data_IF_537008437456
#
_entry.id   IF_537008437456
#
_cell.length_a   1.000
_cell.length_b   1.000
_cell.length_c   1.000
_cell.angle_alpha   90.00
_cell.angle_beta   90.00
_cell.angle_gamma   90.00
#
_symmetry.space_group_name_H-M   'P 1'
#
loop_
_entity.id
_entity.type
_entity.pdbx_description
1 polymer ?
#
# COMPACT_ATOMS: atom_id res chain seq x y z
N UNK A 1 15.48 6.37 16.48
CA UNK A 1 15.61 7.34 15.59
C UNK A 1 16.96 6.84 14.61
N UNK A 2 17.52 6.24 14.98
CA UNK A 2 18.95 5.78 14.42
C UNK A 2 18.61 4.99 12.71
N UNK A 3 17.79 4.20 13.09
CA UNK A 3 17.50 3.19 11.46
C UNK A 3 16.66 4.06 10.84
N UNK A 4 15.81 4.76 10.57
CA UNK A 4 15.75 6.25 9.46
C UNK A 4 16.57 6.48 9.04
N UNK A 5 17.73 7.02 9.60
CA UNK A 5 18.78 7.89 9.23
C UNK A 5 19.33 7.11 8.78
N UNK A 6 20.07 6.29 9.01
CA UNK A 6 20.63 4.95 8.47
C UNK A 6 20.21 4.09 6.92
N UNK A 7 18.32 4.39 6.67
CA UNK A 7 17.65 3.86 5.74
C UNK A 7 17.88 5.59 4.43
N UNK A 8 17.43 6.22 4.73
CA UNK A 8 17.62 7.23 4.19
C UNK A 8 19.11 7.50 3.19
N UNK A 9 20.05 7.47 4.78
CA UNK A 9 21.72 7.41 3.95
C UNK A 9 21.96 6.02 2.80
N UNK A 10 21.36 4.68 3.30
CA UNK A 10 21.70 3.85 2.28
C UNK A 10 20.65 4.16 1.47
N UNK A 11 19.65 4.83 0.65
CA UNK A 11 19.13 5.07 -0.19
C UNK A 11 19.98 6.10 -0.83
N UNK A 12 20.48 7.64 -0.53
CA UNK A 12 20.69 8.42 -0.79
C UNK A 12 22.32 7.72 -1.79
N UNK A 13 22.74 7.02 -0.96
CA UNK A 13 23.98 6.17 -1.43
C UNK A 13 23.90 5.31 -3.08
N UNK A 14 22.84 5.01 -2.69
CA UNK A 14 22.23 3.99 -4.11
C UNK A 14 21.85 4.68 -5.41
N UNK A 15 21.62 6.13 -5.26
CA UNK A 15 20.89 7.40 -5.93
C UNK A 15 21.88 8.00 -6.62
N UNK A 16 23.51 8.20 -5.36
CA UNK A 16 24.74 9.02 -6.08
C UNK A 16 25.36 7.81 -6.95
N UNK A 17 24.94 6.56 -6.72
CA UNK A 17 25.55 5.78 -7.47
C UNK A 17 25.25 4.97 -8.80
N UNK A 18 24.12 5.73 -9.26
CA UNK A 18 22.95 5.37 -10.45
C UNK A 18 22.78 3.57 -10.02
N UNK A 19 22.56 3.24 -9.05
CA UNK A 19 21.94 2.02 -8.47
C UNK A 19 20.55 2.20 -8.64
N UNK A 20 20.03 1.67 -9.57
CA UNK A 20 18.33 1.89 -9.58
C UNK A 20 17.61 0.85 -9.90
N UNK A 21 18.19 -0.51 -9.12
CA UNK A 21 17.43 -1.95 -9.63
C UNK A 21 16.51 -2.27 -9.23
N UNK A 22 16.33 -1.38 -7.67
CA UNK A 22 15.05 -1.42 -6.82
C UNK A 22 14.41 -0.35 -6.20
N UNK A 23 14.69 0.62 -6.52
CA UNK A 23 14.43 2.00 -6.52
C UNK A 23 13.01 2.63 -5.76
N UNK A 24 11.42 2.05 -6.68
CA UNK A 24 10.63 2.12 -5.69
C UNK A 24 10.53 1.26 -4.51
N UNK A 25 11.33 -0.05 -4.44
CA UNK A 25 11.39 -0.45 -2.98
C UNK A 25 12.05 0.33 -1.55
N UNK A 26 12.94 0.42 -2.17
CA UNK A 26 13.78 1.14 -0.92
C UNK A 26 12.85 2.55 -0.44
N UNK A 27 12.66 3.14 -1.58
CA UNK A 27 12.12 4.25 -1.29
C UNK A 27 10.27 4.43 -0.27
N UNK A 28 9.73 3.43 -1.08
CA UNK A 28 8.47 2.90 -0.26
C UNK A 28 8.60 2.78 1.20
N UNK A 29 9.94 2.22 1.48
CA UNK A 29 9.86 1.46 2.69
C UNK A 29 10.94 3.23 3.47
N UNK A 30 11.40 3.81 3.28
CA UNK A 30 11.68 5.13 3.84
C UNK A 30 10.67 5.56 3.86
N UNK A 31 9.66 5.70 3.10
CA UNK A 31 8.12 6.44 2.96
C UNK A 31 7.84 6.25 4.32
N UNK A 32 7.49 4.88 4.28
CA UNK A 32 6.30 3.86 5.44
C UNK A 32 7.08 4.29 6.51
N UNK A 33 8.60 4.35 6.80
CA UNK A 33 9.28 4.53 8.02
C UNK A 33 9.28 6.27 8.57
N UNK A 34 9.44 7.17 7.43
CA UNK A 34 8.98 8.48 7.91
C UNK A 34 7.58 8.75 8.41
N UNK A 35 6.73 8.05 7.96
CA UNK A 35 5.05 7.66 8.70
C UNK A 35 5.16 7.17 9.94
N UNK A 36 5.81 6.37 9.91
CA UNK A 36 5.76 5.69 11.48
C UNK A 36 6.66 6.58 12.78
N UNK A 37 6.99 6.95 12.19
CA UNK A 37 7.98 7.81 12.96
C UNK A 37 6.87 9.13 13.08
N UNK A 38 5.52 9.42 12.81
CA UNK A 38 4.91 10.61 13.18
C UNK A 38 5.33 11.49 11.99
N UNK A 39 6.25 11.52 10.40
CA UNK A 39 6.53 12.55 9.58
C UNK A 39 5.17 12.18 8.33
N UNK A 40 3.83 11.95 8.40
CA UNK A 40 3.12 11.28 7.25
C UNK A 40 3.37 12.15 6.22
N UNK A 41 3.84 13.18 6.47
CA UNK A 41 3.15 14.06 5.37
C UNK A 41 4.79 14.18 4.07
N UNK A 42 5.56 14.04 5.04
CA UNK A 42 7.02 13.66 4.39
C UNK A 42 6.65 12.00 3.44
N UNK A 43 6.34 11.13 4.23
CA UNK A 43 5.99 9.84 3.44
C UNK A 43 5.23 9.84 2.26
N UNK A 44 4.25 10.93 2.78
CA UNK A 44 3.21 10.96 1.21
C UNK A 44 3.94 11.64 0.22
N UNK A 45 4.65 12.66 0.39
CA UNK A 45 5.60 13.30 -0.33
C UNK A 45 6.44 12.08 -1.67
N UNK A 46 7.72 11.53 -0.44
CA UNK A 46 8.28 10.12 -0.78
C UNK A 46 7.45 9.81 -2.10
N UNK A 47 5.98 9.12 -1.50
CA UNK A 47 5.17 8.23 -2.21
C UNK A 47 5.27 8.72 -3.52
N UNK A 48 4.87 10.05 -3.60
CA UNK A 48 4.09 11.15 -4.39
C UNK A 48 4.84 11.09 -5.79
N UNK A 49 6.63 11.37 -5.20
CA UNK A 49 7.79 11.24 -6.24
C UNK A 49 8.25 9.78 -6.53
N UNK A 50 8.13 9.00 -5.88
CA UNK A 50 8.05 7.87 -6.70
C UNK A 50 7.48 6.92 -7.44
N UNK A 51 5.83 7.39 -7.19
CA UNK A 51 4.76 7.08 -8.41
C UNK A 51 4.93 7.90 -10.03
N UNK A 52 5.54 9.51 -9.63
CA UNK A 52 5.91 10.06 -10.89
C UNK A 52 7.45 9.69 -11.17
N UNK A 53 7.90 9.41 -10.78
CA UNK A 53 9.46 8.43 -11.04
C UNK A 53 9.24 7.03 -11.86
N UNK A 54 8.48 6.38 -11.02
CA UNK A 54 8.30 4.82 -11.93
C UNK A 54 7.33 4.98 -13.38
N UNK A 55 6.99 5.99 -14.07
CA UNK A 55 6.02 6.63 -15.22
C UNK A 55 7.09 6.52 -15.65
N UNK A 56 8.30 7.07 -15.52
CA UNK A 56 9.90 7.56 -16.38
C UNK A 56 10.78 6.70 -16.78
N UNK A 57 10.67 5.60 -15.13
CA UNK A 57 11.82 4.87 -15.77
C UNK A 57 11.28 3.71 -15.94
N UNK A 58 10.40 3.52 -16.16
CA UNK A 58 9.51 1.80 -16.58
C UNK A 58 9.76 0.87 -15.06
N UNK A 59 10.13 1.27 -14.18
CA UNK A 59 10.04 0.31 -12.68
C UNK A 59 8.52 -0.03 -12.47
N UNK A 60 7.75 -1.08 -13.03
CA UNK A 60 6.21 -0.54 -13.01
C UNK A 60 5.96 -1.49 -12.05
N UNK A 61 6.55 -2.96 -11.50
CA UNK A 61 6.36 -3.71 -10.83
C UNK A 61 6.00 -3.60 -9.35
N UNK A 62 6.06 -2.67 -8.91
CA UNK A 62 5.85 -1.96 -7.31
C UNK A 62 4.56 -0.68 -7.13
N UNK A 63 4.14 -0.65 -8.62
CA UNK A 63 3.03 0.34 -8.56
C UNK A 63 2.21 -0.07 -8.19
N UNK A 64 1.44 -0.92 -7.62
CA UNK A 64 0.23 -1.12 -6.82
C UNK A 64 0.37 -1.08 -5.53
N UNK A 65 1.68 -1.44 -4.92
CA UNK A 65 2.12 -1.70 -3.54
C UNK A 65 2.63 0.50 -3.30
N UNK A 66 3.09 0.93 -3.93
CA UNK A 66 3.29 2.43 -3.56
C UNK A 66 1.91 3.34 -3.78
N UNK A 67 0.86 3.20 -4.75
CA UNK A 67 -0.75 3.61 -4.55
C UNK A 67 -1.16 2.83 -3.34
N UNK A 68 -1.13 1.63 -3.11
CA UNK A 68 -1.96 1.49 -1.80
C UNK A 68 -1.46 1.70 -0.51
N UNK A 69 -0.14 1.85 -0.27
CA UNK A 69 0.89 2.54 0.48
C UNK A 69 0.41 4.23 1.02
N UNK A 70 -0.11 5.02 -0.17
CA UNK A 70 -0.21 6.32 -0.34
C UNK A 70 -1.73 6.07 0.07
N UNK A 71 -2.64 5.50 -0.60
CA UNK A 71 -3.58 5.47 0.47
C UNK A 71 -3.71 5.46 1.87
N UNK A 72 -3.14 4.80 2.35
CA UNK A 72 -3.31 3.82 4.00
C UNK A 72 -2.22 5.41 4.75
N UNK A 73 -2.09 6.24 3.93
CA UNK A 73 -0.70 6.71 4.74
C UNK A 73 -1.79 8.37 4.28
N UNK A 74 -2.40 8.57 3.54
CA UNK A 74 -3.59 9.58 3.21
C UNK A 74 -4.83 9.30 4.34
N UNK A 75 -5.18 7.83 4.58
CA UNK A 75 -6.20 8.04 5.18
C UNK A 75 -5.92 8.06 6.83
N UNK A 76 -4.62 7.89 7.36
CA UNK A 76 -4.34 8.13 8.60
C UNK A 76 -4.09 9.89 8.89
N UNK A 77 -3.64 10.20 7.41
CA UNK A 77 -3.18 11.85 7.72
C UNK A 77 -4.51 12.89 7.80
N UNK A 78 -5.50 12.66 7.19
CA UNK A 78 -7.01 13.36 7.18
C UNK A 78 -8.01 12.06 6.98
N UNK A 79 -8.60 11.30 8.36
CA UNK A 79 -9.90 10.60 8.14
C UNK A 79 -11.45 11.21 7.60
N UNK A 80 -11.32 12.69 7.49
CA UNK A 80 -12.03 13.32 6.91
C UNK A 80 -11.96 12.99 5.17
N UNK A 81 -10.91 12.88 4.86
CA UNK A 81 -10.60 12.98 3.73
C UNK A 81 -10.58 11.26 3.18
N UNK A 82 -11.65 10.69 3.25
CA UNK A 82 -12.21 9.29 2.97
C UNK A 82 -11.94 9.10 0.89
N UNK A 83 -12.30 10.24 0.60
CA UNK A 83 -12.31 10.02 -1.01
C UNK A 83 -10.65 9.88 -1.35
N UNK A 84 -9.93 10.63 -1.21
CA UNK A 84 -8.86 10.77 -1.80
C UNK A 84 -7.70 9.49 -1.29
N UNK A 85 -7.79 8.61 0.47
CA UNK A 85 -7.59 7.50 0.35
C UNK A 85 -8.12 6.47 -0.65
N UNK A 86 -9.37 6.52 -0.52
CA UNK A 86 -10.24 5.62 -1.55
C UNK A 86 -9.76 5.19 -2.49
N UNK A 87 -9.33 6.60 -3.52
CA UNK A 87 -9.07 6.74 -4.82
C UNK A 87 -7.80 6.31 -4.89
N UNK A 88 -6.85 6.28 -3.82
CA UNK A 88 -5.49 5.37 -4.12
C UNK A 88 -5.37 3.79 -3.97
N UNK A 89 -6.23 3.68 -2.86
CA UNK A 89 -6.52 2.26 -3.02
C UNK A 89 -7.25 1.50 -4.27
N UNK A 90 -8.59 2.08 -4.61
CA UNK A 90 -9.36 1.73 -5.63
C UNK A 90 -8.10 1.68 -6.73
N UNK A 91 -7.31 2.53 -7.21
CA UNK A 91 -5.86 2.46 -8.17
C UNK A 91 -5.40 1.15 -7.83
N UNK A 92 -4.42 0.79 -6.70
CA UNK A 92 -4.08 0.10 -6.38
C UNK A 92 -4.51 -1.25 -6.69
N UNK A 93 -5.88 -1.42 -6.12
CA UNK A 93 -5.89 -2.55 -6.43
C UNK A 93 -6.56 -2.85 -7.95
N UNK A 94 -6.80 -2.08 -9.05
CA UNK A 94 -7.16 -1.93 -10.21
C UNK A 94 -5.73 -2.47 -10.78
N UNK A 95 -4.04 -1.61 -10.22
CA UNK A 95 -2.59 -1.99 -11.01
C UNK A 95 -2.69 -3.50 -10.65
N UNK A 96 -2.84 -3.53 -9.24
CA UNK A 96 -2.51 -5.67 -8.58
C UNK A 96 -3.40 -6.27 -9.88
N UNK A 97 -4.38 -5.88 -10.23
CA UNK A 97 -4.69 -7.13 -10.92
C UNK A 97 -4.56 -7.21 -12.44
N UNK A 98 -4.21 -5.83 -12.50
CA UNK A 98 -3.44 -5.57 -14.57
C UNK A 98 -2.50 -6.35 -14.37
N UNK A 99 -1.47 -6.12 -13.18
CA UNK A 99 -0.20 -6.90 -12.65
C UNK A 99 0.21 -8.37 -12.42
N UNK A 100 -1.36 -8.87 -12.26
CA UNK A 100 -1.62 -10.25 -12.10
C UNK A 100 -0.93 -10.48 -10.57
N UNK A 101 -0.65 -9.56 -9.52
CA UNK A 101 0.17 -9.62 -8.36
C UNK A 101 -1.09 -10.17 -7.10
N UNK A 102 -1.48 -11.45 -7.33
CA UNK A 102 -2.64 -11.76 -6.68
C UNK A 102 -2.28 -10.61 -4.73
N UNK A 103 -0.86 -11.30 -4.03
CA UNK A 103 -0.82 -10.42 -2.78
C UNK A 103 -0.91 -8.68 -2.76
N UNK A 104 -0.60 -8.33 -3.99
CA UNK A 104 -0.90 -7.02 -3.45
C UNK A 104 -2.40 -6.95 -4.24
N UNK A 105 -3.36 -7.71 -4.86
CA UNK A 105 -4.31 -7.49 -4.64
C UNK A 105 -5.57 -7.90 -3.79
N UNK A 106 -4.99 -8.38 -2.71
CA UNK A 106 -5.61 -8.90 -1.10
C UNK A 106 -5.09 -7.59 -0.33
N UNK A 107 -4.12 -7.35 -0.39
CA UNK A 107 -3.41 -6.46 0.38
C UNK A 107 -4.18 -4.67 0.36
N UNK A 108 -4.38 -4.91 -1.04
CA UNK A 108 -5.10 -3.45 -1.53
C UNK A 108 -6.23 -2.95 -1.21
N UNK A 109 -7.43 -4.50 -1.15
CA UNK A 109 -8.76 -5.11 -0.87
C UNK A 109 -8.80 -4.80 0.34
N UNK A 110 -7.69 -5.39 1.48
CA UNK A 110 -8.04 -5.27 3.04
C UNK A 110 -7.99 -4.04 3.65
N UNK A 111 -6.96 -3.14 2.74
CA UNK A 111 -6.89 -1.25 2.64
C UNK A 111 -8.18 -1.20 2.33
N UNK A 112 -8.78 -1.11 1.57
CA UNK A 112 -10.29 -0.59 1.32
C UNK A 112 -11.29 -1.06 2.40
N UNK A 113 -11.31 -2.19 2.54
CA UNK A 113 -12.23 -3.02 3.55
C UNK A 113 -12.06 -2.01 5.08
N UNK A 114 -10.78 -1.87 5.34
CA UNK A 114 -10.58 -1.02 6.78
C UNK A 114 -10.94 -0.04 6.40
N UNK A 115 -10.54 1.14 5.28
CA UNK A 115 -11.30 2.14 5.62
C UNK A 115 -12.78 2.05 4.98
N UNK A 116 -13.76 1.38 4.74
CA UNK A 116 -15.16 1.36 4.35
C UNK A 116 -15.60 0.74 6.12
N UNK A 117 -15.11 -0.19 6.74
CA UNK A 117 -15.39 -0.15 8.29
C UNK A 117 -15.15 0.94 8.99
N UNK A 118 -14.25 1.57 8.95
CA UNK A 118 -13.95 2.40 9.53
C UNK A 118 -15.12 4.38 9.68
N UNK A 119 -15.59 3.75 8.38
CA UNK A 119 -16.31 4.91 7.95
C UNK A 119 -17.75 4.48 8.17
N UNK A 120 -17.81 3.37 8.44
CA UNK A 120 -19.28 2.95 8.84
C UNK A 120 -20.10 2.18 6.63
N UNK A 121 -19.09 1.87 6.54
CA UNK A 121 -19.51 1.50 5.34
C UNK A 121 -19.53 -0.16 4.61
N UNK A 122 -19.95 -0.98 5.90
CA UNK A 122 -19.17 -2.10 5.85
C UNK A 122 -20.17 -3.05 5.05
N UNK A 123 -21.28 -2.57 4.74
CA UNK A 123 -21.98 -3.23 3.67
C UNK A 123 -21.63 -4.25 2.21
N UNK A 124 -20.44 -3.07 1.53
CA UNK A 124 -19.62 -4.33 0.54
C UNK A 124 -18.62 -4.61 0.64
N UNK A 125 -18.18 -4.83 2.14
CA UNK A 125 -17.15 -5.02 2.47
C UNK A 125 -16.85 -6.61 2.08
N UNK A 126 -18.00 -7.68 1.97
CA UNK A 126 -17.77 -8.73 2.15
C UNK A 126 -17.55 -9.25 0.33
N UNK A 127 -18.61 -8.39 -0.52
CA UNK A 127 -18.58 -8.56 -1.75
C UNK A 127 -17.40 -7.96 -2.33
N UNK A 128 -16.78 -7.63 -1.83
CA UNK A 128 -15.25 -7.34 -2.96
C UNK A 128 -13.90 -8.31 -1.75
N UNK A 129 -14.17 -8.25 -0.25
CA UNK A 129 -13.01 -9.40 0.01
C UNK A 129 -13.00 -10.56 -0.48
N UNK A 130 -14.23 -11.31 -0.74
CA UNK A 130 -14.43 -12.82 -0.56
C UNK A 130 -14.05 -13.22 -1.94
N UNK A 131 -14.17 -12.70 -3.45
CA UNK A 131 -13.73 -13.53 -4.25
C UNK A 131 -12.19 -13.60 -4.66
N UNK A 132 -11.36 -11.81 -3.98
CA UNK A 132 -10.02 -11.87 -3.50
C UNK A 132 -9.30 -13.28 -2.54
N UNK A 133 -9.63 -13.20 -1.89
CA UNK A 133 -9.86 -13.99 -0.54
C UNK A 133 -9.84 -15.90 -0.97
N UNK A 134 -10.89 -15.65 -2.07
CA UNK A 134 -10.97 -16.93 -3.01
C UNK A 134 -9.60 -17.70 -3.68
N UNK A 135 -8.71 -16.89 -4.61
CA UNK A 135 -7.97 -17.39 -4.74
C UNK A 135 -6.97 -17.34 -3.85
N UNK A 136 -6.33 -17.87 -2.98
CA UNK A 136 -5.59 -18.14 -2.24
C UNK A 136 -6.13 -19.30 -1.59
N UNK A 137 -5.07 -20.54 -1.64
CA UNK A 137 -5.03 -21.70 -1.21
C UNK A 137 -5.34 -21.87 0.46
N UNK A 138 -6.10 -22.45 0.45
CA UNK A 138 -6.32 -22.55 2.02
C UNK A 138 -5.20 -22.89 3.42
N UNK A 139 -3.98 -23.39 2.63
CA UNK A 139 -2.43 -23.40 3.32
C UNK A 139 -1.78 -22.44 3.28
N UNK A 140 -2.08 -21.29 2.53
CA UNK A 140 -1.06 -20.13 2.36
C UNK A 140 -1.64 -19.47 4.18
N UNK A 141 -0.70 -19.69 4.80
CA UNK A 141 0.01 -18.72 6.09
C UNK A 141 0.57 -17.10 5.80
N UNK A 142 0.06 -16.95 4.79
CA UNK A 142 -0.06 -15.05 5.02
C UNK A 142 -0.86 -14.35 6.01
N UNK A 143 -0.43 -13.54 6.58
CA UNK A 143 -0.71 -12.34 7.47
C UNK A 143 -2.20 -11.76 6.40
N UNK A 144 -2.10 -11.20 5.51
CA UNK A 144 -3.13 -10.92 4.89
C UNK A 144 -4.50 -11.60 4.77
N UNK A 145 -4.08 -13.81 4.55
CA UNK A 145 -5.07 -14.36 4.40
C UNK A 145 -5.99 -14.38 5.85
N UNK A 146 -5.45 -14.14 6.64
CA UNK A 146 -5.63 -14.26 8.27
C UNK A 146 -6.41 -13.29 8.59
N UNK A 147 -5.91 -12.02 8.40
CA UNK A 147 -6.48 -10.58 8.56
C UNK A 147 -8.06 -10.33 7.30
N UNK A 148 -7.77 -10.85 6.79
CA UNK A 148 -8.94 -11.07 5.56
C UNK A 148 -9.99 -11.76 5.77
N UNK A 149 -10.05 -13.09 6.91
CA UNK A 149 -10.68 -14.03 6.98
C UNK A 149 -11.63 -13.67 8.16
N UNK A 150 -10.65 -12.63 9.55
CA UNK A 150 -11.25 -11.90 10.49
C UNK A 150 -11.89 -10.83 10.22
N UNK A 151 -11.60 -10.10 9.50
CA UNK A 151 -12.46 -9.18 8.86
C UNK A 151 -14.04 -9.74 8.34
N UNK A 152 -14.13 -10.65 7.69
CA UNK A 152 -15.43 -11.10 7.39
C UNK A 152 -16.19 -11.79 8.43
N UNK A 153 -15.40 -12.73 9.71
CA UNK A 153 -16.43 -12.65 10.22
C UNK A 153 -17.42 -11.75 11.02
N UNK A 154 -16.26 -10.01 10.72
CA UNK A 154 -16.98 -8.93 11.43
C UNK A 154 -17.78 -8.18 10.87
N UNK A 155 -17.77 -8.89 9.41
CA UNK A 155 -18.86 -7.84 8.75
C UNK A 155 -20.14 -8.98 8.44
N UNK A 156 -20.45 -9.81 9.07
CA UNK A 156 -21.59 -10.89 9.23
C UNK A 156 -22.27 -10.44 10.24
#
# INVERSE_FOLDING_TARGET
>A
MTGLTEMRRGWTLLHENDCYLCEPFWGMHVALANAASGQLETGLEILSELIAWTGQSGQHWLDAELHRARGELLSRLDPSDEASAEASLNRALEIARHQQTKTFELRSALGLARLHKRNGRAGGVSEMLAPVLAEFDVERNLSEVVEAKELLEQVH
#
